data_IF_658163912133
#
_entry.id   IF_658163912133
#
_cell.length_a   1.000
_cell.length_b   1.000
_cell.length_c   1.000
_cell.angle_alpha   90.00
_cell.angle_beta   90.00
_cell.angle_gamma   90.00
#
_symmetry.space_group_name_H-M   'P 1'
#
loop_
_entity.id
_entity.type
_entity.pdbx_description
1 polymer ?
#
# COMPACT_ATOMS: atom_id res chain seq x y z
N UNK A 1 13.77 -0.09 -0.17
CA UNK A 1 14.00 -0.86 -1.41
C UNK A 1 14.82 -1.90 -0.93
N UNK A 2 14.31 -2.88 -1.07
CA UNK A 2 14.94 -4.18 -0.83
C UNK A 2 14.02 -5.41 -0.56
N UNK A 3 13.20 -6.14 -0.99
CA UNK A 3 12.05 -7.53 -0.74
C UNK A 3 11.91 -7.57 -2.28
N UNK A 4 12.74 -8.07 -3.16
CA UNK A 4 12.54 -8.78 -4.03
C UNK A 4 12.55 -9.66 -4.73
N UNK A 5 13.30 -10.83 -3.61
CA UNK A 5 13.72 -11.80 -3.70
C UNK A 5 13.50 -12.71 -2.78
N UNK A 6 12.13 -12.83 -3.12
CA UNK A 6 11.30 -14.33 -2.23
C UNK A 6 10.25 -14.67 -3.30
N UNK A 7 11.27 -15.57 -4.32
CA UNK A 7 10.38 -16.28 -4.89
C UNK A 7 11.22 -17.86 -4.88
N UNK A 8 10.10 -18.65 -4.22
CA UNK A 8 10.86 -20.16 -3.90
C UNK A 8 11.45 -20.51 -5.31
N UNK A 9 12.18 -21.39 -5.33
CA UNK A 9 13.03 -22.24 -6.22
C UNK A 9 11.91 -22.99 -6.89
N UNK A 10 10.87 -23.46 -7.45
CA UNK A 10 10.89 -24.67 -8.06
C UNK A 10 11.67 -25.72 -8.36
N UNK A 11 11.44 -26.74 -7.25
CA UNK A 11 12.04 -27.90 -7.55
C UNK A 11 11.77 -28.69 -8.30
N UNK A 12 12.24 -29.05 -9.18
CA UNK A 12 12.36 -30.04 -10.20
C UNK A 12 12.34 -31.34 -9.59
N UNK A 13 10.32 -31.94 -9.82
CA UNK A 13 9.81 -32.94 -9.37
C UNK A 13 10.77 -34.37 -10.42
N UNK A 14 11.60 -34.98 -9.30
CA UNK A 14 12.58 -35.92 -9.93
C UNK A 14 11.52 -37.01 -10.46
N UNK A 15 11.91 -37.07 -11.46
CA UNK A 15 11.34 -37.58 -12.39
C UNK A 15 12.24 -40.08 -12.25
N UNK A 16 11.72 -40.62 -11.36
CA UNK A 16 12.42 -41.35 -10.77
C UNK A 16 13.03 -42.30 -12.07
N UNK A 17 14.39 -42.67 -11.00
CA UNK A 17 14.96 -44.27 -11.74
C UNK A 17 14.76 -45.16 -13.37
N UNK A 18 15.92 -44.66 -13.93
CA UNK A 18 16.52 -45.84 -14.90
C UNK A 18 17.96 -46.14 -14.34
N UNK A 19 17.84 -47.77 -13.38
CA UNK A 19 18.87 -47.81 -13.66
C UNK A 19 19.31 -48.70 -15.05
N UNK A 20 20.77 -48.14 -14.81
CA UNK A 20 21.62 -49.44 -16.04
C UNK A 20 22.79 -48.40 -16.23
N UNK A 21 23.86 -49.05 -15.98
CA UNK A 21 25.67 -49.15 -16.17
C UNK A 21 26.02 -47.57 -15.39
N UNK A 22 26.99 -47.98 -14.67
CA UNK A 22 27.84 -47.00 -13.84
C UNK A 22 28.97 -46.12 -15.45
N UNK A 23 28.86 -45.12 -15.46
CA UNK A 23 29.64 -44.29 -16.01
C UNK A 23 29.75 -43.15 -15.09
N UNK A 24 30.67 -43.30 -14.36
CA UNK A 24 31.40 -42.62 -13.19
C UNK A 24 31.81 -41.26 -13.97
N UNK A 25 31.26 -40.32 -14.18
CA UNK A 25 31.70 -38.40 -15.00
C UNK A 25 32.01 -38.20 -13.47
N UNK A 26 33.20 -37.95 -13.22
CA UNK A 26 33.53 -37.01 -12.12
C UNK A 26 33.50 -35.96 -12.98
N UNK A 27 32.17 -35.17 -12.61
CA UNK A 27 32.12 -33.75 -13.18
C UNK A 27 32.88 -33.00 -12.15
N UNK A 28 34.34 -32.99 -12.90
CA UNK A 28 35.22 -32.13 -12.20
C UNK A 28 35.15 -30.43 -12.32
N UNK A 29 34.54 -29.53 -11.55
CA UNK A 29 34.55 -28.22 -11.26
C UNK A 29 33.37 -28.12 -11.01
N UNK A 30 32.76 -26.98 -10.15
CA UNK A 30 31.65 -26.55 -10.06
C UNK A 30 31.49 -25.46 -10.92
N UNK A 31 31.30 -25.47 -12.16
CA UNK A 31 31.99 -24.56 -13.25
C UNK A 31 31.58 -23.17 -12.73
N UNK A 32 32.43 -22.30 -12.44
CA UNK A 32 32.30 -20.79 -12.65
C UNK A 32 30.67 -20.06 -12.85
N UNK A 33 29.81 -19.35 -11.66
CA UNK A 33 29.02 -19.23 -12.15
C UNK A 33 28.55 -18.33 -13.01
N UNK A 34 28.82 -17.90 -14.10
CA UNK A 34 28.72 -17.40 -15.57
C UNK A 34 27.66 -16.32 -14.64
N UNK A 35 28.24 -15.22 -14.45
CA UNK A 35 27.74 -13.89 -13.97
C UNK A 35 26.74 -13.04 -14.97
N UNK A 36 27.72 -13.68 -16.45
CA UNK A 36 27.50 -13.06 -17.38
C UNK A 36 26.05 -13.36 -17.81
N UNK A 37 25.71 -14.95 -18.06
CA UNK A 37 24.37 -15.83 -18.40
C UNK A 37 23.72 -15.18 -17.55
N UNK A 38 23.87 -15.04 -16.03
CA UNK A 38 22.98 -14.65 -15.12
C UNK A 38 22.35 -13.12 -14.78
N UNK A 39 23.30 -12.56 -15.01
CA UNK A 39 22.87 -11.16 -15.40
C UNK A 39 22.21 -10.97 -16.33
N UNK A 40 22.65 -11.75 -17.81
CA UNK A 40 21.31 -11.59 -18.67
C UNK A 40 20.26 -12.13 -18.98
N UNK A 41 20.46 -13.03 -17.81
CA UNK A 41 18.43 -13.81 -17.72
C UNK A 41 17.68 -12.70 -16.56
N UNK A 42 18.39 -12.46 -15.65
CA UNK A 42 17.73 -11.22 -14.45
C UNK A 42 17.22 -10.09 -15.57
N UNK A 43 17.86 -9.66 -16.72
CA UNK A 43 17.69 -8.62 -17.21
C UNK A 43 16.72 -8.82 -18.12
N UNK A 44 16.42 -10.17 -19.00
CA UNK A 44 15.38 -10.61 -19.85
C UNK A 44 14.20 -10.55 -18.86
N UNK A 45 14.51 -11.62 -17.55
CA UNK A 45 13.10 -11.66 -16.90
C UNK A 45 12.52 -10.08 -16.36
N UNK A 46 13.17 -8.99 -16.32
CA UNK A 46 12.76 -7.89 -16.09
C UNK A 46 12.39 -6.84 -16.71
N UNK A 47 12.69 -7.41 -18.70
CA UNK A 47 12.16 -7.05 -19.29
C UNK A 47 10.88 -7.13 -19.85
N UNK A 48 10.85 -8.81 -19.30
CA UNK A 48 9.66 -9.49 -19.57
C UNK A 48 8.41 -9.00 -18.62
N UNK A 49 9.02 -8.61 -17.43
CA UNK A 49 8.17 -8.38 -16.35
C UNK A 49 7.27 -7.12 -17.02
N UNK A 50 8.18 -6.25 -17.48
CA UNK A 50 8.08 -4.68 -17.49
C UNK A 50 6.66 -4.72 -18.59
N UNK A 51 7.06 -5.64 -19.45
CA UNK A 51 5.98 -5.32 -20.95
C UNK A 51 4.69 -6.44 -20.17
N UNK A 52 4.83 -7.43 -18.89
CA UNK A 52 3.30 -7.83 -18.70
C UNK A 52 2.61 -6.79 -18.05
N UNK A 53 3.55 -5.84 -17.28
CA UNK A 53 3.00 -4.55 -16.49
C UNK A 53 2.18 -3.71 -16.95
N UNK A 54 3.01 -2.89 -18.27
CA UNK A 54 2.56 -2.15 -19.66
C UNK A 54 1.19 -2.80 -20.04
N UNK A 55 1.19 -4.14 -20.37
CA UNK A 55 -0.02 -5.13 -21.64
C UNK A 55 -1.44 -4.90 -20.02
N UNK A 56 -0.68 -5.38 -19.01
CA UNK A 56 -1.87 -5.09 -18.22
C UNK A 56 -2.68 -4.09 -17.46
N UNK A 57 -1.80 -2.98 -18.08
CA UNK A 57 -1.81 -0.99 -17.79
C UNK A 57 -2.93 -0.96 -18.52
N UNK A 58 -2.53 -1.35 -19.87
CA UNK A 58 -3.25 -1.18 -21.19
C UNK A 58 -4.64 -1.46 -21.34
N UNK A 59 -4.41 -2.79 -21.05
CA UNK A 59 -6.02 -3.32 -20.46
C UNK A 59 -6.80 -2.42 -19.62
N UNK A 60 -6.78 -2.43 -18.14
CA UNK A 60 -7.08 -1.32 -17.34
C UNK A 60 -7.57 -0.30 -18.23
N UNK A 61 -7.02 0.42 -19.04
CA UNK A 61 -6.96 1.65 -19.44
C UNK A 61 -8.37 1.28 -20.97
N UNK A 62 -8.22 0.16 -21.01
CA UNK A 62 -9.43 0.06 -22.03
C UNK A 62 -10.65 -0.75 -21.70
N UNK A 63 -10.67 -1.25 -20.40
CA UNK A 63 -11.71 -1.36 -19.80
C UNK A 63 -12.50 -0.37 -19.37
N UNK A 64 -11.41 0.84 -18.62
CA UNK A 64 -11.85 2.08 -18.15
C UNK A 64 -12.63 2.96 -19.17
N UNK A 65 -12.08 2.81 -20.24
CA UNK A 65 -12.78 3.80 -21.62
C UNK A 65 -13.94 3.12 -21.83
N UNK A 66 -13.78 1.81 -21.91
CA UNK A 66 -15.11 0.91 -22.17
C UNK A 66 -16.02 1.09 -21.67
N UNK A 67 -16.26 1.08 -20.48
CA UNK A 67 -17.13 1.18 -19.47
C UNK A 67 -18.17 2.65 -19.60
N UNK A 68 -16.88 3.41 -19.40
CA UNK A 68 -17.14 5.11 -19.44
C UNK A 68 -18.30 4.91 -20.66
N UNK A 69 -17.96 4.68 -22.22
CA UNK A 69 -18.29 4.78 -23.31
C UNK A 69 -19.95 4.07 -23.01
N UNK A 70 -19.76 2.88 -22.70
CA UNK A 70 -21.20 2.47 -22.25
C UNK A 70 -21.55 3.16 -21.38
N UNK A 71 -21.54 3.29 -19.99
CA UNK A 71 -22.08 4.56 -18.97
C UNK A 71 -23.27 5.40 -20.01
N UNK A 72 -22.25 6.20 -20.65
CA UNK A 72 -22.40 7.39 -21.51
C UNK A 72 -23.74 7.26 -22.82
N UNK A 73 -23.27 6.25 -23.29
CA UNK A 73 -24.74 5.68 -23.78
C UNK A 73 -26.07 5.44 -23.03
N UNK A 74 -25.56 4.34 -22.21
CA UNK A 74 -26.76 3.84 -21.46
C UNK A 74 -27.25 4.41 -20.36
N UNK A 75 -26.77 5.62 -19.58
CA UNK A 75 -27.06 6.09 -18.09
C UNK A 75 -27.34 7.64 -18.62
N UNK A 76 -26.35 8.25 -19.66
CA UNK A 76 -26.07 9.54 -19.45
C UNK A 76 -27.08 10.00 -20.73
N UNK A 77 -27.37 8.92 -21.99
CA UNK A 77 -28.26 9.04 -22.97
C UNK A 77 -29.78 9.66 -22.47
N UNK A 78 -30.70 9.90 -23.15
CA UNK A 78 -31.92 10.49 -22.63
C UNK A 78 -32.93 9.29 -22.69
N UNK A 79 -32.68 8.13 -23.71
CA UNK A 79 -33.70 6.93 -24.24
C UNK A 79 -34.21 6.07 -22.90
N UNK A 80 -32.86 5.19 -23.19
CA UNK A 80 -33.29 4.26 -22.04
C UNK A 80 -33.73 4.87 -20.03
N UNK A 81 -32.80 5.74 -19.95
CA UNK A 81 -33.62 6.47 -18.46
C UNK A 81 -34.88 6.74 -18.14
N UNK A 82 -35.32 7.23 -19.90
CA UNK A 82 -36.78 7.51 -19.76
C UNK A 82 -38.17 6.25 -20.11
N UNK A 83 -36.75 5.60 -20.81
CA UNK A 83 -37.62 4.41 -20.38
C UNK A 83 -38.49 3.38 -19.57
N UNK A 84 -36.84 3.70 -18.52
CA UNK A 84 -36.82 2.80 -17.40
C UNK A 84 -38.17 4.07 -16.19
N UNK A 85 -38.08 5.04 -16.46
CA UNK A 85 -38.83 6.15 -15.49
C UNK A 85 -40.01 5.73 -16.16
N UNK A 86 -40.69 5.29 -17.03
CA UNK A 86 -41.84 4.87 -17.50
C UNK A 86 -42.45 3.63 -17.04
N UNK A 87 -41.62 2.69 -16.88
CA UNK A 87 -42.08 1.81 -15.70
C UNK A 87 -42.13 1.86 -14.35
N UNK A 88 -41.92 2.64 -13.91
CA UNK A 88 -41.48 3.37 -12.37
C UNK A 88 -42.90 3.61 -12.05
N UNK A 89 -43.59 3.47 -11.79
CA UNK A 89 -45.02 3.88 -10.66
C UNK A 89 -44.73 5.60 -10.18
N UNK A 90 -45.29 6.37 -9.95
CA UNK A 90 -45.20 7.49 -9.22
C UNK A 90 -44.98 7.54 -7.61
N UNK A 91 -45.75 6.67 -7.11
CA UNK A 91 -45.71 6.32 -5.83
C UNK A 91 -44.38 6.00 -5.48
N UNK A 92 -43.97 4.92 -6.43
CA UNK A 92 -42.58 4.59 -5.45
C UNK A 92 -41.67 5.18 -5.35
N UNK A 93 -41.47 6.62 -6.89
CA UNK A 93 -40.39 7.14 -6.70
C UNK A 93 -40.23 8.34 -5.68
N UNK A 94 -41.37 9.02 -4.79
CA UNK A 94 -41.64 9.21 -3.54
C UNK A 94 -41.17 8.56 -2.29
N UNK A 95 -41.04 7.20 -2.34
CA UNK A 95 -40.40 6.28 -1.44
C UNK A 95 -39.30 6.39 -1.68
N UNK A 96 -38.98 6.35 -3.33
CA UNK A 96 -37.03 6.25 -3.72
C UNK A 96 -36.68 7.24 -3.23
N UNK A 97 -37.39 8.39 -3.05
CA UNK A 97 -36.24 9.82 -2.83
C UNK A 97 -36.09 9.97 -1.24
N UNK A 98 -36.95 9.54 -0.79
CA UNK A 98 -36.84 9.85 1.04
C UNK A 98 -35.80 8.17 1.04
N UNK A 99 -35.61 7.56 0.81
CA UNK A 99 -35.17 6.54 1.24
C UNK A 99 -33.58 6.54 0.81
N UNK A 100 -33.62 7.01 -0.67
CA UNK A 100 -32.10 7.34 -0.91
C UNK A 100 -31.15 9.03 -0.51
N UNK A 101 -32.22 10.02 -0.23
CA UNK A 101 -31.98 11.30 0.39
C UNK A 101 -31.55 11.03 1.70
N UNK A 102 -31.92 9.73 2.97
CA UNK A 102 -31.75 9.22 3.95
C UNK A 102 -30.13 8.66 3.42
N UNK A 103 -29.64 7.91 2.32
CA UNK A 103 -28.62 7.26 2.03
C UNK A 103 -27.14 8.50 1.92
N UNK A 104 -27.64 9.44 1.67
CA UNK A 104 -27.15 10.49 1.21
C UNK A 104 -26.65 11.77 2.93
N UNK A 105 -27.47 11.14 3.41
CA UNK A 105 -27.40 12.24 4.87
C UNK A 105 -26.86 11.31 6.24
N UNK A 106 -27.24 9.90 6.01
CA UNK A 106 -27.00 9.06 6.99
C UNK A 106 -25.48 8.65 6.85
N UNK A 107 -24.86 8.80 6.04
CA UNK A 107 -23.37 8.78 5.85
C UNK A 107 -22.83 10.51 6.70
N UNK A 108 -23.81 10.94 6.71
CA UNK A 108 -22.77 12.56 7.30
C UNK A 108 -23.95 12.14 8.95
N UNK A 109 -24.89 11.60 9.55
CA UNK A 109 -25.42 11.54 10.71
C UNK A 109 -24.96 10.78 11.80
N UNK A 110 -24.24 9.58 11.49
CA UNK A 110 -23.52 9.05 12.68
C UNK A 110 -22.60 9.36 13.16
N UNK A 111 -23.04 10.65 14.28
CA UNK A 111 -22.32 11.51 15.36
C UNK A 111 -23.73 11.53 15.84
N UNK A 112 -24.10 10.39 16.92
CA UNK A 112 -24.71 10.31 18.16
C UNK A 112 -23.54 11.43 19.58
N UNK A 113 -24.11 12.51 19.32
CA UNK A 113 -23.18 13.77 20.39
C UNK A 113 -24.17 15.09 20.19
N UNK A 114 -25.29 15.28 21.50
CA UNK A 114 -26.17 16.26 21.52
C UNK A 114 -25.08 17.40 21.17
N UNK A 115 -25.65 17.99 20.55
CA UNK A 115 -25.05 19.26 20.26
C UNK A 115 -26.14 20.49 19.44
N UNK A 116 -26.66 21.55 19.78
CA UNK A 116 -27.79 22.31 18.97
C UNK A 116 -26.98 23.48 18.09
N UNK A 117 -26.97 23.55 17.20
CA UNK A 117 -26.53 24.58 16.85
C UNK A 117 -27.66 24.34 15.06
N UNK A 118 -27.91 26.06 15.09
CA UNK A 118 -28.61 26.66 13.91
C UNK A 118 -28.93 26.31 12.71
N UNK A 119 -29.79 25.84 11.90
CA UNK A 119 -29.41 25.61 10.62
C UNK A 119 -29.74 26.80 9.54
N UNK A 120 -28.61 27.56 9.09
CA UNK A 120 -29.07 28.33 8.12
C UNK A 120 -29.63 27.76 7.02
N UNK A 121 -30.56 27.87 6.44
CA UNK A 121 -30.45 26.90 5.08
C UNK A 121 -30.37 27.94 3.98
N UNK A 122 -29.10 27.59 3.11
CA UNK A 122 -28.86 27.83 1.79
C UNK A 122 -29.44 27.56 0.97
N UNK A 123 -30.48 27.75 0.48
CA UNK A 123 -31.48 27.63 -0.51
C UNK A 123 -30.03 27.70 -2.03
N UNK A 124 -30.06 27.08 -2.28
CA UNK A 124 -28.73 27.11 -3.48
C UNK A 124 -28.90 25.71 -4.26
N UNK A 125 -29.68 25.00 -5.03
CA UNK A 125 -28.56 24.05 -6.47
C UNK A 125 -28.08 22.76 -5.60
N UNK A 126 -29.30 22.32 -4.82
CA UNK A 126 -28.82 20.53 -4.44
C UNK A 126 -29.31 19.83 -5.71
N UNK A 127 -29.85 20.51 -6.78
CA UNK A 127 -30.56 19.71 -7.58
C UNK A 127 -29.06 19.65 -9.03
N UNK A 128 -27.73 20.47 -8.69
CA UNK A 128 -26.43 20.85 -9.18
C UNK A 128 -25.48 19.42 -9.23
N UNK A 129 -26.15 18.52 -7.88
CA UNK A 129 -25.06 17.49 -7.97
C UNK A 129 -25.64 16.61 -9.08
N UNK A 130 -25.23 17.14 -10.39
CA UNK A 130 -25.60 16.27 -11.41
C UNK A 130 -24.28 15.27 -10.98
N UNK A 131 -24.70 13.96 -11.67
CA UNK A 131 -24.64 12.75 -11.99
C UNK A 131 -23.15 12.94 -12.71
N UNK A 132 -22.08 13.62 -12.04
CA UNK A 132 -20.66 13.90 -12.35
C UNK A 132 -19.83 12.02 -12.12
N UNK A 133 -20.01 11.21 -13.41
CA UNK A 133 -19.84 9.97 -13.24
C UNK A 133 -18.40 10.02 -13.32
N UNK A 134 -17.54 9.50 -12.51
CA UNK A 134 -16.55 9.30 -12.70
C UNK A 134 -15.78 8.14 -11.81
N UNK A 135 -14.37 7.20 -12.39
CA UNK A 135 -14.34 5.66 -11.69
C UNK A 135 -13.08 5.85 -11.08
N UNK A 136 -13.87 5.15 -9.85
CA UNK A 136 -13.02 4.26 -8.40
C UNK A 136 -12.69 3.38 -8.24
N UNK A 137 -11.94 3.11 -7.44
CA UNK A 137 -11.16 1.92 -7.29
C UNK A 137 -12.34 1.65 -6.40
N UNK A 138 -13.02 0.59 -5.97
CA UNK A 138 -13.64 0.12 -4.26
C UNK A 138 -13.35 -1.44 -3.84
N UNK A 139 -12.09 -1.81 -4.70
CA UNK A 139 -11.74 -3.04 -4.56
C UNK A 139 -12.16 -3.60 -3.19
N UNK A 140 -11.16 -2.19 -2.28
CA UNK A 140 -11.27 -3.19 -1.14
C UNK A 140 -12.62 -3.16 -0.17
N UNK A 141 -13.49 -2.89 -0.60
CA UNK A 141 -15.32 -3.45 0.00
C UNK A 141 -15.47 -5.12 -0.36
N UNK A 142 -15.24 -5.24 -1.21
CA UNK A 142 -15.60 -6.57 -2.29
C UNK A 142 -14.70 -7.33 -1.86
N UNK A 143 -13.50 -6.63 -1.70
CA UNK A 143 -12.04 -8.67 -1.90
C UNK A 143 -11.81 -8.68 -0.52
N UNK A 144 -12.23 -9.70 -0.07
CA UNK A 144 -11.96 -10.00 1.64
C UNK A 144 -10.56 -10.00 1.93
N UNK A 145 -9.81 -11.23 0.59
CA UNK A 145 -8.53 -10.61 0.53
C UNK A 145 -7.94 -9.53 0.31
N UNK A 146 -7.83 -8.22 0.39
CA UNK A 146 -7.11 -7.09 -0.09
C UNK A 146 -6.59 -6.99 0.58
N UNK A 147 -6.54 -6.79 2.14
CA UNK A 147 -4.97 -7.12 2.80
C UNK A 147 -3.95 -8.24 2.90
N UNK A 148 -4.13 -8.88 2.06
CA UNK A 148 -3.20 -10.22 1.82
C UNK A 148 -2.39 -9.52 0.99
N UNK A 149 -1.10 -10.42 1.15
CA UNK A 149 0.32 -9.52 0.46
C UNK A 149 0.42 -10.32 -0.85
N UNK A 150 -0.28 -11.47 -1.56
CA UNK A 150 0.27 -11.94 -2.52
C UNK A 150 -1.42 -11.52 -3.87
N UNK A 151 -2.62 -11.21 -2.73
CA UNK A 151 -3.52 -10.42 -3.42
C UNK A 151 -3.22 -8.91 -4.15
N UNK A 152 -2.27 -7.65 -3.43
CA UNK A 152 -1.61 -6.64 -3.81
C UNK A 152 -0.86 -6.81 -4.64
N UNK A 153 0.05 -7.89 -4.83
CA UNK A 153 1.26 -8.16 -5.71
C UNK A 153 0.80 -8.68 -7.03
N UNK A 154 -0.22 -9.05 -7.56
CA UNK A 154 -0.80 -9.58 -8.78
C UNK A 154 -1.77 -8.19 -9.00
N UNK A 155 -2.03 -7.22 -8.38
CA UNK A 155 -2.42 -5.81 -8.89
C UNK A 155 -1.34 -4.98 -9.41
N UNK A 156 -1.80 -3.86 -9.87
CA UNK A 156 -1.05 -2.71 -10.80
C UNK A 156 -0.44 -1.72 -10.07
N UNK A 157 1.08 -1.38 -9.90
CA UNK A 157 1.16 -0.16 -8.82
C UNK A 157 0.03 0.50 -8.32
N UNK A 158 -0.44 0.74 -6.89
CA UNK A 158 -1.39 1.55 -6.43
C UNK A 158 -0.91 3.13 -7.19
N UNK A 159 0.03 3.54 -7.10
CA UNK A 159 0.76 5.06 -7.18
C UNK A 159 0.34 5.52 -8.87
N UNK A 160 0.34 4.51 -9.63
CA UNK A 160 0.23 4.34 -11.00
C UNK A 160 -1.77 4.42 -11.33
N UNK A 161 -2.18 3.69 -10.33
CA UNK A 161 -3.80 3.40 -10.61
C UNK A 161 -4.06 4.81 -10.29
N UNK A 162 -3.67 5.64 -8.44
CA UNK A 162 -4.15 6.65 -8.40
C UNK A 162 -4.02 7.73 -9.02
N UNK A 163 -2.89 7.70 -9.71
CA UNK A 163 -2.52 9.12 -10.77
C UNK A 163 -3.70 8.81 -11.98
N UNK A 164 -3.41 7.75 -12.25
CA UNK A 164 -4.52 7.62 -13.52
C UNK A 164 -6.03 7.77 -13.40
N UNK A 165 -6.32 7.50 -11.94
CA UNK A 165 -8.10 7.87 -11.50
C UNK A 165 -8.15 9.39 -11.11
N UNK A 166 -6.72 10.35 -10.76
CA UNK A 166 -6.87 11.39 -10.90
C UNK A 166 -6.99 12.19 -12.36
N UNK A 167 -7.04 11.79 -13.10
CA UNK A 167 -6.83 12.47 -14.45
C UNK A 167 -8.57 13.05 -14.69
N UNK A 168 -8.15 14.55 -15.28
CA UNK A 168 -9.72 14.65 -15.05
C UNK A 168 -10.82 14.18 -16.35
N UNK A 169 -10.45 13.45 -17.28
CA UNK A 169 -11.28 12.41 -17.87
C UNK A 169 -12.30 11.66 -16.90
N UNK A 170 -10.82 11.13 -15.85
CA UNK A 170 -11.66 9.70 -15.38
C UNK A 170 -12.18 10.15 -13.61
N UNK A 171 -11.51 10.91 -13.46
CA UNK A 171 -11.57 11.58 -11.85
C UNK A 171 -13.23 11.29 -11.67
N UNK A 172 -13.61 10.89 -10.04
CA UNK A 172 -14.50 10.77 -9.09
C UNK A 172 -14.97 12.14 -8.73
N UNK A 173 -16.07 12.64 -8.43
CA UNK A 173 -16.34 13.88 -7.48
C UNK A 173 -15.37 13.60 -6.41
N UNK A 174 -14.95 14.69 -5.47
CA UNK A 174 -13.79 15.02 -4.68
C UNK A 174 -15.05 14.61 -3.42
N UNK A 175 -16.20 15.30 -3.23
CA UNK A 175 -16.66 15.63 -1.78
C UNK A 175 -17.18 13.79 -1.79
N UNK A 176 -17.97 13.27 -2.88
CA UNK A 176 -18.05 11.67 -2.90
C UNK A 176 -17.16 10.59 -2.51
N UNK A 177 -16.07 11.17 -3.04
CA UNK A 177 -14.49 10.41 -2.72
C UNK A 177 -14.22 10.30 -1.95
N UNK A 178 -13.93 11.43 -1.34
CA UNK A 178 -13.72 11.97 0.44
C UNK A 178 -14.78 10.99 1.41
N UNK A 179 -16.00 10.90 1.30
CA UNK A 179 -16.54 10.07 2.16
C UNK A 179 -16.66 9.18 2.15
N UNK A 180 -16.25 7.79 0.94
CA UNK A 180 -15.95 6.76 0.44
C UNK A 180 -14.99 6.02 0.87
N UNK A 181 -13.61 7.14 1.02
CA UNK A 181 -12.54 6.62 1.54
C UNK A 181 -12.46 6.65 2.87
N UNK A 182 -12.92 7.16 3.87
CA UNK A 182 -13.23 7.26 5.03
C UNK A 182 -14.30 5.77 5.15
N UNK A 183 -15.16 5.68 4.69
CA UNK A 183 -16.11 4.71 4.67
C UNK A 183 -15.28 3.31 4.63
N UNK A 184 -14.17 3.16 3.37
CA UNK A 184 -13.57 1.82 2.84
C UNK A 184 -12.32 2.01 4.26
N UNK A 185 -11.82 3.21 5.05
CA UNK A 185 -10.91 2.57 5.78
C UNK A 185 -11.59 2.58 6.93
N UNK A 186 -12.56 2.75 7.61
CA UNK A 186 -13.17 2.09 8.65
C UNK A 186 -13.48 0.86 8.52
N UNK A 187 -14.37 0.57 7.11
CA UNK A 187 -14.80 -1.02 6.87
C UNK A 187 -13.63 -2.25 7.07
N UNK A 188 -12.19 -1.32 6.38
CA UNK A 188 -10.87 -2.35 6.30
C UNK A 188 -10.63 -2.50 7.84
N UNK A 189 -10.43 -1.14 9.00
CA UNK A 189 -9.97 -1.05 10.14
C UNK A 189 -11.07 -2.36 11.07
N UNK A 190 -12.45 -2.41 10.74
CA UNK A 190 -13.54 -3.29 11.39
C UNK A 190 -13.11 -4.20 11.31
N UNK A 191 -12.31 -4.62 9.82
CA UNK A 191 -12.51 -6.46 9.99
C UNK A 191 -11.25 -6.88 11.31
N UNK A 192 -11.74 -8.00 11.66
CA UNK A 192 -11.04 -8.57 12.81
C UNK A 192 -9.15 -8.96 12.43
N UNK A 193 -8.63 -8.69 13.35
CA UNK A 193 -7.27 -9.13 13.43
C UNK A 193 -6.78 -10.25 11.79
N UNK A 194 -5.44 -10.35 11.61
CA UNK A 194 -5.10 -11.85 10.75
C UNK A 194 -4.72 -12.74 11.61
N UNK A 195 -5.06 -13.87 11.99
CA UNK A 195 -4.80 -15.12 12.59
C UNK A 195 -3.20 -15.57 12.61
N UNK A 196 -3.12 -15.10 11.11
CA UNK A 196 -1.88 -15.72 10.68
C UNK A 196 -0.47 -14.47 10.95
N UNK A 197 0.60 -15.22 11.51
CA UNK A 197 1.83 -14.65 11.48
C UNK A 197 1.89 -13.81 9.87
N UNK A 198 2.12 -14.80 9.03
CA UNK A 198 2.57 -14.43 7.50
C UNK A 198 1.40 -13.54 6.88
N UNK A 199 0.56 -13.49 7.38
CA UNK A 199 -0.62 -12.26 6.97
C UNK A 199 0.11 -10.84 7.28
N UNK A 200 0.60 -10.43 7.78
CA UNK A 200 0.99 -9.29 8.73
C UNK A 200 2.72 -9.18 7.95
N UNK A 201 3.48 -10.04 7.52
CA UNK A 201 4.19 -9.24 6.06
C UNK A 201 3.70 -8.95 5.41
N UNK A 202 3.92 -7.34 5.06
CA UNK A 202 3.51 -5.92 4.41
C UNK A 202 2.37 -5.67 4.51
N UNK A 203 1.69 -6.17 5.45
CA UNK A 203 0.17 -5.53 5.97
C UNK A 203 0.06 -4.32 6.11
N UNK A 204 -1.13 -3.39 5.08
CA UNK A 204 -1.33 -2.24 4.98
C UNK A 204 -0.99 -1.50 6.09
N UNK A 205 -1.97 -2.12 7.02
CA UNK A 205 -2.61 -1.40 8.45
C UNK A 205 -1.70 -1.50 9.42
N UNK A 206 -1.19 -2.98 9.59
CA UNK A 206 -0.88 -3.64 10.69
C UNK A 206 0.62 -4.31 10.95
N UNK A 207 1.15 -4.43 12.06
CA UNK A 207 3.04 -5.30 11.77
C UNK A 207 3.13 -5.48 13.66
N UNK A 208 3.83 -7.10 13.00
CA UNK A 208 3.92 -7.39 14.63
C UNK A 208 5.50 -6.62 14.84
N UNK A 209 5.95 -6.90 15.60
CA UNK A 209 7.03 -6.09 16.37
C UNK A 209 8.52 -7.09 15.66
N UNK A 210 7.80 -8.63 15.57
CA UNK A 210 9.10 -9.17 14.91
C UNK A 210 9.27 -8.82 13.70
N UNK A 211 8.47 -8.77 12.53
CA UNK A 211 8.91 -7.83 11.35
C UNK A 211 8.82 -6.72 10.94
N UNK A 212 9.88 -6.13 11.85
CA UNK A 212 10.17 -4.66 12.38
C UNK A 212 11.79 -4.97 11.33
N UNK A 213 12.21 -3.96 10.15
CA UNK A 213 13.15 -4.17 9.33
C UNK A 213 14.53 -3.14 10.26
N UNK A 214 15.29 -3.77 9.86
CA UNK A 214 16.87 -3.30 10.81
C UNK A 214 16.87 -1.75 11.37
N UNK A 215 16.44 -0.53 9.98
CA UNK A 215 16.14 0.83 10.35
C UNK A 215 14.77 1.14 10.04
N UNK A 216 13.65 -0.02 11.22
CA UNK A 216 12.53 0.27 11.54
C UNK A 216 12.26 0.61 12.78
N UNK A 217 11.64 1.24 13.68
CA UNK A 217 10.71 1.06 14.42
C UNK A 217 10.05 1.66 14.65
N UNK A 218 9.08 1.19 16.19
CA UNK A 218 7.73 2.01 16.57
C UNK A 218 8.13 2.88 17.38
N UNK A 219 7.26 4.02 17.13
CA UNK A 219 7.18 5.40 18.17
C UNK A 219 5.21 5.60 18.07
N UNK A 220 5.29 6.35 19.52
CA UNK A 220 6.51 5.76 20.61
C UNK A 220 6.42 4.63 20.87
N UNK A 221 7.48 4.37 22.11
CA UNK A 221 8.11 3.06 22.36
C UNK A 221 7.14 1.81 22.72
N UNK A 222 7.09 0.59 22.08
CA UNK A 222 6.08 -0.08 22.37
C UNK A 222 5.86 -0.60 24.18
N UNK A 223 6.14 0.43 25.09
CA UNK A 223 5.97 0.05 26.30
C UNK A 223 4.97 1.36 26.70
N UNK A 224 5.26 2.21 25.90
CA UNK A 224 4.54 3.30 26.33
C UNK A 224 2.90 3.36 25.74
N UNK A 225 2.66 2.74 24.53
CA UNK A 225 1.40 2.44 23.47
C UNK A 225 1.18 1.53 23.91
N UNK A 226 -0.08 0.99 23.79
CA UNK A 226 -1.18 -0.50 24.30
C UNK A 226 -1.10 -0.74 22.85
N UNK A 227 -0.70 -2.40 22.99
CA UNK A 227 -0.44 -2.46 21.50
C UNK A 227 -2.10 -3.23 21.19
N UNK A 228 -2.67 -3.35 19.93
CA UNK A 228 -3.72 -3.36 19.26
C UNK A 228 -4.15 -4.98 19.86
N UNK A 229 -3.72 -6.32 19.98
CA UNK A 229 -3.90 -7.49 20.11
C UNK A 229 -2.72 -8.05 20.10
N UNK A 230 -2.21 -9.16 20.74
CA UNK A 230 -1.13 -10.27 20.82
C UNK A 230 -2.03 -11.74 20.00
N UNK A 231 -0.77 -12.15 18.75
CA UNK A 231 -1.41 -13.22 17.97
C UNK A 231 0.16 -13.77 18.00
N UNK A 232 0.09 -15.05 18.70
CA UNK A 232 1.22 -16.08 19.19
C UNK A 232 1.66 -15.46 19.56
N UNK A 233 1.58 -15.19 20.61
CA UNK A 233 3.06 -14.03 21.57
C UNK A 233 3.36 -13.16 21.18
N UNK A 234 3.18 -12.64 20.17
CA UNK A 234 3.78 -11.22 19.13
C UNK A 234 2.68 -10.11 19.20
N UNK A 235 3.08 -9.17 19.82
CA UNK A 235 2.46 -7.73 19.74
C UNK A 235 2.24 -7.15 18.46
N UNK A 236 0.89 -6.66 18.39
CA UNK A 236 0.22 -6.30 16.73
C UNK A 236 0.42 -4.43 17.17
N UNK A 237 0.98 -3.68 16.46
CA UNK A 237 1.05 -2.23 16.31
C UNK A 237 0.80 -1.87 15.23
N UNK A 238 -0.06 -0.61 14.83
CA UNK A 238 -0.38 0.10 13.86
C UNK A 238 0.86 0.49 13.04
N UNK A 239 0.48 0.12 11.48
CA UNK A 239 1.55 0.21 10.42
C UNK A 239 2.09 2.01 10.76
N UNK A 240 1.10 2.71 10.74
CA UNK A 240 1.34 4.22 11.34
C UNK A 240 2.27 4.38 12.10
N UNK A 241 2.66 3.53 13.24
CA UNK A 241 3.39 3.67 14.08
C UNK A 241 4.90 3.49 14.07
N UNK A 242 5.01 2.84 12.65
CA UNK A 242 6.01 2.73 12.28
C UNK A 242 6.92 3.71 11.55
N UNK A 243 8.63 4.12 11.98
CA UNK A 243 8.93 4.92 11.18
C UNK A 243 10.32 4.32 11.08
N UNK A 244 10.73 4.92 9.79
CA UNK A 244 12.34 4.67 9.44
C UNK A 244 13.27 5.31 10.50
N UNK A 245 14.29 4.80 11.02
CA UNK A 245 15.48 5.17 11.14
C UNK A 245 16.57 5.34 10.68
N UNK A 246 17.34 6.44 10.77
CA UNK A 246 18.62 6.91 9.80
C UNK A 246 19.56 7.08 10.70
N UNK A 247 20.82 6.92 10.13
CA UNK A 247 22.10 7.38 10.92
C UNK A 247 22.47 8.98 10.89
N UNK A 248 22.97 9.65 11.92
CA UNK A 248 23.38 11.23 11.76
C UNK A 248 23.20 11.85 10.73
N UNK A 249 24.53 11.35 10.03
CA UNK A 249 24.72 11.59 8.59
C UNK A 249 23.94 11.00 7.70
N UNK A 250 23.07 10.67 7.56
CA UNK A 250 21.52 10.49 6.86
C UNK A 250 20.79 11.16 6.82
N UNK A 251 21.04 11.97 7.65
CA UNK A 251 19.55 13.25 8.35
C UNK A 251 20.15 13.88 7.83
N UNK A 252 21.75 14.84 7.86
CA UNK A 252 21.89 15.53 7.46
C UNK A 252 21.98 15.94 5.85
N UNK A 253 21.86 14.74 5.05
CA UNK A 253 21.82 14.65 3.37
C UNK A 253 19.53 14.59 3.47
N UNK A 254 19.21 14.93 4.37
CA UNK A 254 17.44 15.47 4.45
C UNK A 254 17.46 16.70 5.05
N UNK A 255 18.55 17.23 5.18
CA UNK A 255 18.51 18.83 5.55
C UNK A 255 18.01 18.86 7.11
N UNK A 256 18.81 18.02 7.96
CA UNK A 256 18.28 17.53 9.50
C UNK A 256 19.31 17.27 10.61
N UNK A 257 19.46 17.80 11.55
CA UNK A 257 20.91 17.18 12.45
C UNK A 257 19.50 16.34 13.38
N UNK A 258 20.60 15.88 14.27
CA UNK A 258 20.33 15.15 15.54
C UNK A 258 20.16 16.58 16.29
N UNK A 259 19.06 16.10 17.32
CA UNK A 259 19.34 17.55 18.59
C UNK A 259 20.55 17.13 19.51
N UNK A 260 21.21 18.19 19.76
CA UNK A 260 22.31 18.09 20.80
C UNK A 260 21.73 16.98 21.90
N UNK A 261 23.05 15.94 22.25
CA UNK A 261 22.75 15.30 23.54
C UNK A 261 21.24 14.06 23.37
N UNK A 262 21.08 14.04 22.89
CA UNK A 262 19.42 12.84 22.46
C UNK A 262 20.31 11.26 22.33
N UNK A 263 19.85 11.08 23.12
CA UNK A 263 20.66 9.58 23.20
C UNK A 263 20.08 8.83 21.69
N UNK A 264 20.48 7.35 20.99
CA UNK A 264 20.11 6.77 19.96
C UNK A 264 18.65 5.95 20.09
N UNK A 265 18.10 5.76 19.21
CA UNK A 265 16.74 5.41 19.40
C UNK A 265 17.23 4.03 19.71
N UNK A 266 17.92 3.14 18.27
CA UNK A 266 18.52 1.77 18.10
C UNK A 266 19.77 2.11 17.94
N UNK A 267 20.44 1.05 18.40
CA UNK A 267 21.97 0.53 18.00
C UNK A 267 21.75 -0.82 16.83
N UNK A 268 21.87 -0.58 15.51
CA UNK A 268 22.12 -1.46 14.76
C UNK A 268 23.61 -1.64 14.62
N UNK A 269 23.97 -3.09 14.06
CA UNK A 269 25.47 -3.74 13.31
C UNK A 269 25.58 -2.46 11.70
N UNK A 270 26.41 -1.82 11.87
CA UNK A 270 27.32 -1.32 10.87
C UNK A 270 27.31 -1.91 9.47
N UNK A 271 28.16 -1.55 8.15
CA UNK A 271 27.92 -2.27 7.51
C UNK A 271 29.95 -2.47 7.47
N UNK A 272 30.23 -3.90 7.20
CA UNK A 272 31.69 -4.29 7.43
C UNK A 272 32.74 -2.72 6.41
N UNK A 273 33.61 -2.64 5.87
CA UNK A 273 34.68 -2.41 5.45
C UNK A 273 35.43 -3.26 4.83
N UNK A 274 34.93 -3.15 3.26
CA UNK A 274 35.04 -4.28 2.69
C UNK A 274 36.52 -4.33 1.81
N UNK A 275 37.45 -3.10 2.02
CA UNK A 275 38.27 -3.21 1.78
C UNK A 275 39.60 -3.73 2.53
N UNK A 276 39.28 -3.70 3.87
CA UNK A 276 39.77 -4.84 4.79
C UNK A 276 39.71 -6.09 4.61
N UNK A 277 40.75 -7.46 5.22
CA UNK A 277 40.47 -8.29 4.91
C UNK A 277 39.20 -8.90 6.01
N UNK A 278 38.87 -10.12 5.91
CA UNK A 278 37.69 -9.84 6.41
C UNK A 278 38.30 -10.74 8.17
N UNK A 279 39.34 -11.35 8.00
CA UNK A 279 39.80 -11.85 9.62
C UNK A 279 39.98 -10.34 10.46
N UNK A 280 40.39 -8.91 9.94
CA UNK A 280 40.60 -8.43 10.58
C UNK A 280 39.76 -6.92 10.75
N UNK A 281 38.19 -7.39 10.74
CA UNK A 281 37.45 -6.81 10.46
C UNK A 281 36.43 -6.56 11.37
N UNK A 282 36.73 -5.13 12.76
CA UNK A 282 36.25 -4.82 14.07
C UNK A 282 34.45 -4.63 13.23
N UNK A 283 33.72 -4.88 14.38
CA UNK A 283 31.97 -4.92 14.48
C UNK A 283 32.35 -3.88 14.59
N UNK A 284 31.54 -2.70 13.77
CA UNK A 284 31.38 -1.38 13.60
C UNK A 284 29.84 -1.62 14.12
N UNK A 285 29.32 -0.58 14.56
CA UNK A 285 27.98 0.05 15.08
C UNK A 285 27.41 1.22 14.71
N UNK A 286 26.71 1.50 14.38
CA UNK A 286 25.71 2.91 13.68
C UNK A 286 24.75 3.37 14.75
N UNK A 287 24.71 3.88 15.45
CA UNK A 287 23.69 4.65 16.26
C UNK A 287 22.67 5.38 14.69
N UNK A 288 21.47 5.34 15.02
CA UNK A 288 19.79 5.30 14.49
C UNK A 288 19.37 6.39 15.20
N UNK A 289 18.54 7.07 14.79
CA UNK A 289 17.98 8.06 15.41
C UNK A 289 16.64 8.07 14.70
N UNK A 290 15.31 8.37 15.22
CA UNK A 290 13.99 9.21 14.82
C UNK A 290 13.64 10.40 14.29
N UNK A 291 12.90 10.44 13.02
CA UNK A 291 12.50 11.87 12.85
C UNK A 291 12.16 12.67 14.15
N UNK A 292 11.17 12.49 15.09
CA UNK A 292 11.30 12.87 16.35
C UNK A 292 12.56 13.47 17.30
N UNK A 293 13.57 12.40 16.76
CA UNK A 293 15.11 13.35 17.55
C UNK A 293 15.90 14.30 17.04
N UNK A 294 15.04 14.84 15.54
CA UNK A 294 15.89 15.62 14.75
C UNK A 294 15.16 16.86 14.35
N UNK A 295 16.12 18.13 14.61
CA UNK A 295 15.79 19.39 13.91
C UNK A 295 16.16 19.92 12.87
N UNK A 296 15.83 20.84 12.05
CA UNK A 296 16.25 21.56 11.01
C UNK A 296 17.54 22.08 10.93
N UNK A 297 18.36 21.35 10.19
CA UNK A 297 19.48 21.93 10.10
C UNK A 297 20.34 23.31 9.84
N UNK A 298 20.44 23.51 10.98
CA UNK A 298 21.18 25.35 10.88
C UNK A 298 22.84 24.81 10.51
N UNK A 299 23.06 25.62 9.39
CA UNK A 299 24.39 25.35 9.13
C UNK A 299 25.55 26.22 10.08
N UNK A 300 26.67 25.65 10.52
CA UNK A 300 27.63 26.14 11.22
C UNK A 300 27.57 27.68 10.81
N UNK A 301 27.86 28.44 11.96
CA UNK A 301 28.24 30.22 11.77
C UNK A 301 30.18 30.19 10.97
N UNK A 302 30.01 30.79 9.74
CA UNK A 302 31.21 31.03 9.33
C UNK A 302 31.65 32.08 10.23
N UNK A 303 32.98 31.37 10.96
CA UNK A 303 33.96 32.72 11.55
C UNK A 303 35.44 32.66 10.93
N UNK A 304 35.77 34.07 10.42
CA UNK A 304 36.97 34.42 9.84
C UNK A 304 37.84 34.47 10.19
#
# INVERSE_FOLDING_TARGET
SSSEDEWEEMELVDTGEIKGKNVQVTVEDPGKKDFKSLWMRREVNRCIREKWENCHRVNILCYIAHLQYLKNQTLDGNFIPSLMLSTIVLENIAKLKEKYSSLCVTAQMNRKGKGVSKKKASSGTDSQIMIQGGVRDVTARYAGQFSRSDFRRRRTDPKWLARTLGKGVIRANRKRARLEDTHLQKELVNKPLPTTLSEYKNHPLYVLEKDLLKFEAIYPRPEDQKPLGVVRGHKVYPRSSVHTLQGANNWIKQARSVKEGEKPYKVVKGRPNLRVPAEMREQRYLEVYGYWQTEPYRPPKVMN
#
